data_IF_198860814377
#
_entry.id   IF_198860814377
#
_cell.length_a   1.000
_cell.length_b   1.000
_cell.length_c   1.000
_cell.angle_alpha   90.00
_cell.angle_beta   90.00
_cell.angle_gamma   90.00
#
_symmetry.space_group_name_H-M   'P 1'
#
loop_
_entity.id
_entity.type
_entity.pdbx_description
1 polymer ?
#
# COMPACT_ATOMS: atom_id res chain seq x y z
N UNK A 1 -8.67 -35.20 -7.42
CA UNK A 1 -7.63 -34.81 -6.89
C UNK A 1 -7.17 -33.32 -7.45
N UNK A 2 -8.26 -32.76 -8.13
CA UNK A 2 -8.00 -31.16 -8.70
C UNK A 2 -8.74 -30.07 -7.92
N UNK A 3 -9.64 -30.05 -7.24
CA UNK A 3 -10.51 -29.46 -6.44
C UNK A 3 -9.71 -28.69 -5.13
N UNK A 4 -8.70 -28.74 -5.37
CA UNK A 4 -7.98 -27.74 -3.88
C UNK A 4 -6.99 -27.02 -4.52
N UNK A 5 -6.26 -26.82 -5.64
CA UNK A 5 -5.96 -25.66 -6.02
C UNK A 5 -6.28 -24.73 -7.01
N UNK A 6 -7.57 -24.85 -7.48
CA UNK A 6 -9.01 -24.02 -8.18
C UNK A 6 -9.18 -22.88 -6.97
N UNK A 7 -9.06 -23.24 -5.60
CA UNK A 7 -9.63 -22.37 -4.75
C UNK A 7 -8.49 -21.45 -4.06
N UNK A 8 -7.09 -22.39 -4.11
CA UNK A 8 -6.43 -21.36 -3.99
C UNK A 8 -5.91 -20.16 -4.95
N UNK A 9 -6.09 -20.38 -6.07
CA UNK A 9 -6.04 -19.44 -7.40
C UNK A 9 -6.87 -18.47 -7.32
N UNK A 10 -8.39 -18.79 -6.82
CA UNK A 10 -9.53 -17.90 -7.14
C UNK A 10 -9.19 -16.79 -5.17
N UNK A 11 -8.29 -17.47 -4.66
CA UNK A 11 -8.36 -16.56 -2.84
C UNK A 11 -7.17 -15.38 -4.15
N UNK A 12 -6.12 -15.77 -4.44
CA UNK A 12 -5.00 -15.07 -5.13
C UNK A 12 -5.12 -13.64 -5.63
N UNK A 13 -6.41 -14.45 -6.77
CA UNK A 13 -6.87 -13.04 -8.00
C UNK A 13 -7.86 -12.50 -7.02
N UNK A 14 -8.88 -12.88 -5.93
CA UNK A 14 -9.38 -11.98 -4.96
C UNK A 14 -8.65 -11.33 -4.58
N UNK A 15 -7.97 -11.27 -3.36
CA UNK A 15 -6.58 -10.30 -2.92
C UNK A 15 -6.24 -9.46 -3.54
N UNK A 16 -5.62 -10.14 -4.82
CA UNK A 16 -5.29 -8.97 -5.91
C UNK A 16 -6.03 -7.72 -6.29
N UNK A 17 -7.46 -8.44 -6.73
CA UNK A 17 -8.12 -7.76 -6.91
C UNK A 17 -8.73 -6.15 -6.60
N UNK A 18 -8.86 -7.06 -4.64
CA UNK A 18 -9.02 -5.97 -3.79
C UNK A 18 -7.94 -4.94 -3.50
N UNK A 19 -6.39 -5.08 -3.46
CA UNK A 19 -5.57 -4.18 -3.71
C UNK A 19 -5.37 -3.54 -4.38
N UNK A 20 -5.65 -3.80 -5.82
CA UNK A 20 -5.91 -2.93 -7.01
C UNK A 20 -6.77 -1.89 -6.55
N UNK A 21 -8.32 -2.28 -6.25
CA UNK A 21 -9.46 -1.51 -5.81
C UNK A 21 -9.17 -0.80 -4.73
N UNK A 22 -8.51 -1.37 -3.73
CA UNK A 22 -7.86 -0.29 -2.49
C UNK A 22 -7.11 1.25 -3.18
N UNK A 23 -6.14 0.87 -4.12
CA UNK A 23 -4.92 1.59 -4.43
C UNK A 23 -5.64 2.53 -5.14
N UNK A 24 -6.64 2.59 -6.51
CA UNK A 24 -7.52 2.95 -7.00
C UNK A 24 -7.82 4.31 -6.19
N UNK A 25 -8.87 3.59 -4.89
CA UNK A 25 -9.79 4.67 -4.00
C UNK A 25 -8.35 5.73 -3.35
N UNK A 26 -7.65 5.29 -3.18
CA UNK A 26 -6.50 6.05 -2.83
C UNK A 26 -6.15 7.00 -3.28
N UNK A 27 -5.97 6.35 -4.93
CA UNK A 27 -5.22 7.40 -6.02
C UNK A 27 -6.55 8.69 -6.34
N UNK A 28 -7.51 8.26 -6.35
CA UNK A 28 -8.76 9.21 -6.38
C UNK A 28 -8.72 10.22 -5.13
N UNK A 29 -8.77 9.88 -4.22
CA UNK A 29 -8.78 10.56 -2.83
C UNK A 29 -7.73 11.68 -3.08
N UNK A 30 -6.31 11.28 -3.65
CA UNK A 30 -4.98 12.00 -3.81
C UNK A 30 -5.53 13.02 -4.95
N UNK A 31 -6.07 12.30 -5.89
CA UNK A 31 -6.52 13.41 -7.20
C UNK A 31 -7.40 14.57 -6.81
N UNK A 32 -8.11 14.26 -6.09
CA UNK A 32 -9.37 14.65 -4.96
C UNK A 32 -8.77 16.15 -4.27
N UNK A 33 -7.98 15.68 -3.31
CA UNK A 33 -7.54 16.41 -2.58
C UNK A 33 -6.46 17.55 -3.16
N UNK A 34 -5.74 17.06 -4.09
CA UNK A 34 -5.12 17.87 -4.75
C UNK A 34 -6.20 18.87 -5.68
N UNK A 35 -7.17 18.45 -6.64
CA UNK A 35 -8.24 19.73 -7.28
C UNK A 35 -8.41 20.91 -5.97
N UNK A 36 -8.56 20.73 -4.51
CA UNK A 36 -9.35 21.08 -3.34
C UNK A 36 -7.90 21.87 -3.39
N UNK A 37 -6.87 21.73 -3.76
CA UNK A 37 -5.52 22.82 -3.72
C UNK A 37 -4.61 22.40 -2.25
N UNK A 38 -5.02 21.29 -1.86
CA UNK A 38 -3.66 20.64 -1.23
C UNK A 38 -2.68 19.84 -1.66
N UNK A 39 -1.12 20.17 -1.05
CA UNK A 39 -0.24 19.88 -1.33
C UNK A 39 -0.27 18.51 -1.17
N UNK A 40 0.68 17.93 -2.41
CA UNK A 40 0.80 16.08 -2.84
C UNK A 40 1.95 15.93 -1.48
N UNK A 41 2.67 16.33 -0.93
CA UNK A 41 3.47 16.12 0.11
C UNK A 41 2.67 15.70 1.13
N UNK A 42 1.59 16.85 1.73
CA UNK A 42 0.60 16.85 3.07
C UNK A 42 -0.31 15.59 2.69
N UNK A 43 -0.97 15.27 1.36
CA UNK A 43 -1.56 14.04 1.32
C UNK A 43 -0.52 12.47 1.66
N UNK A 44 0.62 12.93 1.10
CA UNK A 44 1.43 11.40 1.09
C UNK A 44 1.67 11.38 2.55
N UNK A 45 1.80 12.44 3.36
CA UNK A 45 1.94 12.11 4.64
C UNK A 45 0.55 11.65 5.32
N UNK A 46 -0.20 12.47 5.16
CA UNK A 46 -1.64 11.99 6.44
C UNK A 46 -2.23 10.86 5.45
N UNK A 47 -1.43 10.37 4.44
CA UNK A 47 -2.12 8.36 3.66
C UNK A 47 -1.01 7.54 4.54
N UNK A 48 0.20 8.24 4.41
CA UNK A 48 1.18 7.22 5.31
C UNK A 48 0.65 6.98 7.30
N UNK A 49 0.48 8.15 7.75
CA UNK A 49 -0.24 8.02 8.78
C UNK A 49 -1.17 7.24 9.11
N UNK A 50 -2.30 6.90 8.36
CA UNK A 50 -3.58 6.68 8.49
C UNK A 50 -3.21 4.96 7.69
N UNK A 51 -2.07 4.70 7.02
CA UNK A 51 -2.21 3.46 7.16
C UNK A 51 -1.35 3.01 8.30
N UNK A 52 0.00 3.54 8.42
CA UNK A 52 0.62 3.14 9.98
C UNK A 52 -0.77 3.02 11.01
N UNK A 53 -1.71 3.65 11.18
CA UNK A 53 -2.52 3.65 12.50
C UNK A 53 -3.24 2.77 12.06
N UNK A 54 -3.57 1.72 10.92
CA UNK A 54 -4.64 0.61 10.31
C UNK A 54 -3.37 -0.78 10.47
N UNK A 55 -2.44 -0.66 10.00
CA UNK A 55 -1.61 -1.54 10.44
C UNK A 55 -0.94 -2.15 12.04
N UNK A 56 -0.80 -0.76 13.03
CA UNK A 56 -0.92 -1.19 14.72
C UNK A 56 -2.11 -1.52 15.05
N UNK A 57 -3.02 -0.82 14.52
CA UNK A 57 -4.48 -1.59 14.86
C UNK A 57 -4.81 -3.25 14.79
N UNK A 58 -4.47 -3.67 13.92
CA UNK A 58 -4.69 -4.71 13.14
C UNK A 58 -3.68 -5.95 13.35
N UNK A 59 -1.97 -5.67 13.65
CA UNK A 59 -0.80 -6.62 13.80
C UNK A 59 -0.13 -6.28 14.96
N UNK A 60 -0.65 -4.84 15.83
CA UNK A 60 0.57 -4.55 16.66
C UNK A 60 1.60 -3.47 16.64
N UNK A 61 1.87 -2.86 17.41
CA UNK A 61 3.51 -1.83 17.11
C UNK A 61 4.19 -2.55 17.17
N UNK A 62 4.84 -3.83 17.80
CA UNK A 62 6.20 -4.33 17.29
C UNK A 62 6.25 -5.07 15.84
N UNK A 63 4.87 -5.46 15.67
CA UNK A 63 5.44 -6.04 14.20
C UNK A 63 5.14 -5.13 13.15
N UNK A 64 4.63 -4.08 13.31
CA UNK A 64 4.58 -2.85 12.71
C UNK A 64 6.00 -2.02 12.17
N UNK A 65 6.58 -2.07 13.30
CA UNK A 65 7.90 -1.72 13.43
C UNK A 65 9.07 -2.72 13.07
N UNK A 66 8.75 -3.87 12.99
CA UNK A 66 9.98 -4.62 12.25
C UNK A 66 9.38 -4.80 10.76
N UNK A 67 8.14 -4.44 10.06
CA UNK A 67 8.16 -3.88 8.69
C UNK A 67 8.51 -2.86 8.63
N UNK A 68 8.78 -1.78 9.11
CA UNK A 68 8.89 -0.77 8.93
C UNK A 68 10.58 -0.33 8.86
N UNK A 69 11.27 -1.22 9.98
CA UNK A 69 12.83 -1.23 9.49
C UNK A 69 13.26 -1.39 7.80
N UNK A 70 12.45 -2.07 7.13
CA UNK A 70 12.73 -2.69 6.17
C UNK A 70 12.73 -1.58 4.84
N UNK A 71 11.98 -0.61 5.16
CA UNK A 71 11.80 0.60 4.47
C UNK A 71 13.14 0.88 3.70
N UNK A 72 13.64 1.78 4.90
CA UNK A 72 15.12 2.28 4.29
C UNK A 72 15.69 1.82 2.97
N UNK A 73 15.59 0.30 3.17
CA UNK A 73 16.37 -0.62 2.02
C UNK A 73 15.80 -0.54 0.72
N UNK A 74 14.80 -0.82 1.09
CA UNK A 74 13.31 -0.90 0.00
C UNK A 74 13.51 0.46 -0.87
N UNK A 75 13.36 1.48 -0.21
CA UNK A 75 13.62 2.91 -0.98
C UNK A 75 14.87 3.28 -1.69
N UNK A 76 15.70 2.77 -0.96
CA UNK A 76 17.04 3.07 -1.73
C UNK A 76 17.50 1.71 -3.16
N UNK A 77 16.58 0.97 -2.68
CA UNK A 77 16.76 -0.30 -3.73
C UNK A 77 15.79 0.14 -4.66
N UNK A 78 15.25 1.53 -4.87
CA UNK A 78 14.05 2.68 -6.03
C UNK A 78 12.89 1.69 -6.31
N UNK A 79 12.54 0.56 -5.16
CA UNK A 79 11.13 -0.05 -5.18
C UNK A 79 9.52 0.70 -5.51
N UNK A 80 9.78 1.63 -4.77
CA UNK A 80 8.87 3.14 -4.98
C UNK A 80 9.21 4.79 -5.94
N UNK A 81 10.41 4.52 -6.72
CA UNK A 81 10.35 5.50 -7.39
C UNK A 81 9.65 5.02 -9.06
N UNK A 82 9.29 5.01 -9.39
CA UNK A 82 8.60 5.16 -10.54
C UNK A 82 8.85 5.77 -11.65
N UNK A 83 10.01 6.41 -11.75
CA UNK A 83 11.11 6.59 -13.12
C UNK A 83 12.35 5.30 -12.42
N UNK A 84 12.52 4.41 -13.60
CA UNK A 84 13.71 3.43 -13.93
C UNK A 84 15.09 4.63 -13.97
N UNK A 85 15.73 4.42 -13.20
CA UNK A 85 17.14 5.05 -13.77
C UNK A 85 17.76 4.69 -14.97
N UNK A 86 17.75 5.20 -15.64
CA UNK A 86 18.45 4.95 -16.68
C UNK A 86 19.83 5.57 -16.77
#
# INVERSE_FOLDING_TARGET
MQTNDQLGNANDSLYADQRRAAYSYVSEAFAEGRYDGIDGDCLAHAALFAAFVELVATYGEEAVTKFAERLPERIKAGEYSLRTKN
#
